data_IF_588362255786
#
_entry.id   IF_588362255786
#
_cell.length_a   1.000
_cell.length_b   1.000
_cell.length_c   1.000
_cell.angle_alpha   90.00
_cell.angle_beta   90.00
_cell.angle_gamma   90.00
#
_symmetry.space_group_name_H-M   'P 1'
#
loop_
_entity.id
_entity.type
_entity.pdbx_description
1 polymer ?
#
# COMPACT_ATOMS: atom_id res chain seq x y z
N UNK A 1 -8.54 -6.44 -0.86
CA UNK A 1 -9.07 -6.36 -1.85
C UNK A 1 -7.46 -6.47 -3.07
N UNK A 2 -8.16 -6.47 -4.44
CA UNK A 2 -6.90 -6.94 -5.21
C UNK A 2 -5.86 -5.45 -5.66
N UNK A 3 -5.28 -4.84 -5.31
CA UNK A 3 -4.29 -3.66 -6.04
C UNK A 3 -3.18 -4.18 -6.32
N UNK A 4 -2.78 -3.35 -7.21
CA UNK A 4 -1.02 -3.46 -8.26
C UNK A 4 -0.58 -3.11 -7.12
N UNK A 5 0.87 -3.73 -6.75
CA UNK A 5 1.90 -3.78 -6.12
C UNK A 5 1.36 -4.43 -4.66
N UNK A 6 0.52 -4.44 -4.01
CA UNK A 6 0.04 -4.83 -2.99
C UNK A 6 0.61 -6.11 -2.44
N UNK A 7 0.97 -5.84 -1.29
CA UNK A 7 2.19 -6.86 -0.28
C UNK A 7 1.24 -7.60 0.36
N UNK A 8 0.28 -8.12 0.26
CA UNK A 8 -1.29 -9.44 0.72
C UNK A 8 -0.37 -10.50 1.21
N UNK A 9 0.31 -10.98 0.61
CA UNK A 9 1.76 -12.10 0.47
C UNK A 9 2.85 -11.97 1.79
N UNK A 10 3.14 -10.95 1.63
CA UNK A 10 3.99 -10.34 2.17
C UNK A 10 4.33 -9.76 3.52
N UNK A 11 2.84 -9.15 4.20
CA UNK A 11 2.18 -8.37 4.81
C UNK A 11 2.44 -9.46 6.11
N UNK A 12 2.45 -10.67 6.61
CA UNK A 12 2.94 -11.81 7.43
C UNK A 12 4.33 -11.71 8.11
N UNK A 13 5.21 -11.57 6.64
CA UNK A 13 6.70 -11.03 7.53
C UNK A 13 6.98 -9.84 7.43
N UNK A 14 6.50 -8.89 6.80
CA UNK A 14 6.50 -7.21 6.68
C UNK A 14 7.06 -6.64 7.97
N UNK A 15 5.11 -6.91 8.16
CA UNK A 15 4.76 -5.79 9.26
C UNK A 15 5.26 -6.55 10.90
N UNK A 16 5.79 -7.87 11.17
CA UNK A 16 6.25 -7.43 12.29
C UNK A 16 7.71 -7.33 12.20
N UNK A 17 8.49 -7.30 11.30
CA UNK A 17 10.22 -6.73 11.07
C UNK A 17 10.09 -4.70 11.33
N UNK A 18 8.72 -4.54 10.81
CA UNK A 18 8.63 -3.13 11.39
C UNK A 18 8.87 -2.72 12.91
N UNK A 19 8.62 -3.75 13.83
CA UNK A 19 8.90 -3.64 15.43
C UNK A 19 7.27 -3.13 16.13
N UNK A 20 7.28 -2.75 16.97
CA UNK A 20 6.49 -1.84 17.56
C UNK A 20 6.20 -0.81 18.37
N UNK A 21 5.34 -0.77 19.23
CA UNK A 21 5.55 0.90 20.71
C UNK A 21 4.73 1.63 19.35
N UNK A 22 4.55 3.18 20.27
CA UNK A 22 4.46 4.43 19.74
C UNK A 22 3.66 4.51 17.98
N UNK A 23 4.22 4.78 17.31
CA UNK A 23 3.14 5.39 16.10
C UNK A 23 4.51 5.28 14.54
N UNK A 24 3.59 4.31 14.27
CA UNK A 24 3.44 3.34 12.07
C UNK A 24 3.09 4.67 11.17
N UNK A 25 4.37 5.53 10.69
CA UNK A 25 3.51 6.02 9.21
C UNK A 25 3.95 5.47 8.35
N UNK A 26 2.93 5.28 7.73
CA UNK A 26 3.17 4.64 5.82
C UNK A 26 2.97 5.34 5.20
N UNK A 27 3.63 5.92 4.52
CA UNK A 27 3.71 6.93 3.37
C UNK A 27 2.86 6.50 2.23
N UNK A 28 3.11 5.34 1.60
CA UNK A 28 2.45 4.97 0.86
C UNK A 28 1.84 3.75 0.63
N UNK A 29 0.07 3.80 1.86
CA UNK A 29 -0.28 2.94 2.46
C UNK A 29 -1.05 1.69 1.08
N UNK A 30 -1.02 2.35 0.12
CA UNK A 30 -1.79 1.54 -1.10
C UNK A 30 -3.39 0.31 -0.36
N UNK A 31 -3.50 -0.62 -0.67
CA UNK A 31 -4.30 -1.46 -0.19
C UNK A 31 -4.40 -1.68 1.43
N UNK A 32 -3.34 -1.41 2.00
CA UNK A 32 -3.04 -1.30 3.57
C UNK A 32 -2.89 -2.98 3.97
N UNK A 33 -2.25 -3.32 2.97
CA UNK A 33 -1.76 -4.78 3.70
C UNK A 33 -0.68 -5.39 5.01
N UNK A 34 -0.14 -4.37 5.01
CA UNK A 34 0.90 -3.99 6.22
C UNK A 34 0.43 -3.51 7.35
N UNK A 35 0.25 -2.31 6.76
CA UNK A 35 -0.63 -1.80 8.19
C UNK A 35 -1.59 -2.13 8.89
N UNK A 36 -2.51 -3.08 8.06
CA UNK A 36 -3.66 -4.15 9.06
C UNK A 36 -2.93 -4.75 9.66
N UNK A 37 -2.06 -5.52 9.67
CA UNK A 37 -1.38 -6.54 10.84
C UNK A 37 -0.36 -5.67 11.37
N UNK A 38 -0.15 -4.48 11.21
CA UNK A 38 0.90 -3.39 12.09
C UNK A 38 0.03 -3.02 13.24
N UNK A 39 -1.04 -2.81 13.14
CA UNK A 39 -1.68 -2.32 14.01
C UNK A 39 -1.82 -2.90 15.58
N UNK A 40 -1.79 -4.40 15.54
CA UNK A 40 -1.10 -5.21 16.34
C UNK A 40 0.27 -4.67 17.51
N UNK A 41 0.87 -4.06 16.82
CA UNK A 41 1.92 -3.88 17.02
C UNK A 41 2.46 -2.66 17.82
N UNK A 42 1.52 -1.78 17.11
CA UNK A 42 1.76 -0.26 16.86
C UNK A 42 0.55 0.38 18.17
N UNK A 43 0.88 1.68 19.16
CA UNK A 43 -0.42 1.89 19.65
C UNK A 43 -1.56 3.34 18.84
N UNK A 44 -0.89 3.89 17.43
CA UNK A 44 -1.21 4.79 16.72
C UNK A 44 -0.45 3.74 15.04
N UNK A 45 -1.40 4.11 14.33
CA UNK A 45 -0.96 4.06 12.78
C UNK A 45 -1.68 5.25 12.06
N UNK A 46 -0.83 5.76 11.12
CA UNK A 46 -1.21 6.64 9.78
C UNK A 46 -0.86 5.91 8.91
N UNK A 47 -2.15 5.79 7.64
CA UNK A 47 -1.55 5.93 6.66
C UNK A 47 -2.12 6.89 5.37
N UNK A 48 -0.72 7.27 4.94
CA UNK A 48 -1.00 8.07 3.58
C UNK A 48 -0.93 7.42 2.43
N UNK A 49 -1.97 8.20 1.37
CA UNK A 49 -1.74 7.55 -0.07
C UNK A 49 -2.03 9.36 -0.73
N UNK A 50 -1.41 9.76 -1.88
CA UNK A 50 -1.83 10.49 -2.45
C UNK A 50 -2.89 10.41 -3.35
N UNK A 51 -3.93 8.94 -3.60
CA UNK A 51 -4.56 8.53 -4.61
C UNK A 51 -5.90 8.98 -3.32
N UNK A 52 -6.91 10.25 -4.25
CA UNK A 52 -7.79 10.54 -3.17
C UNK A 52 -9.17 9.99 -3.33
N UNK A 53 -9.44 9.14 -4.33
CA UNK A 53 -10.67 7.88 -4.21
C UNK A 53 -10.35 6.42 -2.96
N UNK A 54 -8.85 6.42 -3.04
CA UNK A 54 -8.32 5.09 -2.26
C UNK A 54 -8.44 5.57 -0.79
N UNK A 55 -8.09 6.45 -0.37
CA UNK A 55 -8.18 7.05 1.23
C UNK A 55 -10.07 7.29 1.37
N UNK A 56 -10.39 7.91 0.16
CA UNK A 56 -11.98 8.05 0.23
C UNK A 56 -12.31 6.86 0.76
N UNK A 57 -12.49 5.76 -0.09
CA UNK A 57 -13.09 4.19 0.15
C UNK A 57 -12.10 3.90 1.81
N UNK A 58 -10.97 4.11 2.14
CA UNK A 58 -11.04 3.90 3.54
C UNK A 58 -11.47 4.70 4.46
N UNK A 59 -11.42 5.71 4.18
CA UNK A 59 -12.64 6.38 5.20
C UNK A 59 -13.75 6.89 5.31
N UNK A 60 -14.51 6.15 4.12
CA UNK A 60 -15.77 5.48 4.28
C UNK A 60 -16.35 4.13 5.21
N UNK A 61 -15.57 3.32 4.71
CA UNK A 61 -15.53 2.30 5.52
C UNK A 61 -15.25 1.58 7.06
N UNK A 62 -14.36 3.09 7.47
CA UNK A 62 -14.41 3.34 9.00
C UNK A 62 -15.95 4.05 8.94
N UNK A 63 -16.39 4.62 8.54
CA UNK A 63 -17.90 5.48 8.86
C UNK A 63 -19.07 4.27 8.47
N UNK A 64 -18.95 2.90 7.64
CA UNK A 64 -20.03 2.16 8.27
C UNK A 64 -20.23 2.13 6.51
N UNK A 65 -19.77 2.67 5.38
CA UNK A 65 -20.01 2.46 3.63
C UNK A 65 -19.69 0.81 3.86
N UNK A 66 -20.67 0.27 2.91
CA UNK A 66 -20.88 -0.95 2.24
C UNK A 66 -20.45 -1.39 0.91
N UNK A 67 -19.39 -2.00 0.19
CA UNK A 67 -19.20 -1.41 -0.85
C UNK A 67 -20.26 -2.71 -1.45
N UNK A 68 -20.59 -2.71 -2.85
CA UNK A 68 -21.56 -3.44 -3.30
C UNK A 68 -21.19 -4.66 -3.44
N UNK A 69 -22.34 -5.84 -3.51
CA UNK A 69 -21.47 -7.08 -3.49
C UNK A 69 -21.31 -7.26 -5.57
N UNK A 70 -22.24 -6.34 -5.96
CA UNK A 70 -21.76 -6.60 -7.96
C UNK A 70 -22.19 -5.80 -8.26
N UNK A 71 -21.16 -5.69 -8.89
CA UNK A 71 -20.82 -3.92 -10.14
C UNK A 71 -20.80 -4.34 -11.10
N UNK A 72 -21.89 -4.08 -12.46
CA UNK A 72 -21.75 -4.29 -13.75
C UNK A 72 -20.87 -3.48 -14.50
N UNK A 73 -20.41 -3.75 -16.11
CA UNK A 73 -19.81 -3.17 -16.42
C UNK A 73 -20.09 -1.70 -17.20
N UNK A 74 -21.37 -1.36 -16.67
CA UNK A 74 -21.99 -0.32 -17.40
C UNK A 74 -21.62 0.83 -16.18
N UNK A 75 -21.80 0.55 -14.49
CA UNK A 75 -21.89 0.93 -13.61
C UNK A 75 -19.82 1.18 -13.31
N UNK A 76 -19.62 0.40 -13.99
CA UNK A 76 -17.96 0.18 -14.01
C UNK A 76 -17.51 1.83 -15.15
N UNK A 77 -17.71 1.92 -15.90
CA UNK A 77 -17.91 2.70 -17.75
C UNK A 77 -18.21 4.00 -16.67
N UNK A 78 -19.46 4.13 -15.86
CA UNK A 78 -19.90 4.94 -15.29
C UNK A 78 -18.94 5.63 -14.08
N UNK A 79 -18.83 4.76 -13.41
CA UNK A 79 -17.82 5.46 -12.50
C UNK A 79 -16.64 6.36 -12.90
N UNK A 80 -15.82 5.47 -14.13
CA UNK A 80 -14.84 5.61 -15.03
C UNK A 80 -14.73 7.30 -15.49
N UNK A 81 -15.94 7.74 -15.86
CA UNK A 81 -16.18 9.02 -16.09
C UNK A 81 -16.83 10.07 -15.04
N UNK A 82 -17.34 9.53 -14.24
CA UNK A 82 -17.71 10.11 -12.96
C UNK A 82 -17.37 10.08 -11.81
N UNK A 83 -16.08 10.08 -11.71
CA UNK A 83 -15.15 9.44 -10.69
C UNK A 83 -15.20 10.42 -9.25
N UNK A 84 -16.21 11.63 -9.11
CA UNK A 84 -16.29 12.89 -8.18
C UNK A 84 -17.66 12.82 -7.50
N UNK A 85 -18.26 12.06 -8.00
CA UNK A 85 -20.05 11.64 -7.73
C UNK A 85 -20.17 10.79 -6.62
N UNK A 86 -19.23 9.82 -6.48
CA UNK A 86 -19.44 8.69 -5.54
C UNK A 86 -17.86 8.49 -4.80
N UNK A 87 -16.84 9.19 -4.42
CA UNK A 87 -15.80 8.90 -4.17
C UNK A 87 -14.99 7.90 -3.74
N UNK A 88 -16.14 6.83 -2.76
CA UNK A 88 -15.87 6.10 -1.54
C UNK A 88 -15.94 5.05 -3.20
N UNK A 89 -17.29 4.90 -3.73
CA UNK A 89 -17.76 3.88 -4.43
C UNK A 89 -16.57 3.62 -5.76
N UNK A 90 -16.24 4.27 -6.01
CA UNK A 90 -15.12 5.04 -7.17
C UNK A 90 -13.64 4.29 -6.78
N UNK A 91 -13.49 4.51 -5.71
CA UNK A 91 -12.24 4.20 -5.21
C UNK A 91 -12.34 2.52 -5.10
N UNK A 92 -13.47 1.92 -4.63
CA UNK A 92 -13.79 0.62 -4.58
C UNK A 92 -13.72 -0.03 -6.11
N UNK A 93 -14.43 0.64 -6.69
CA UNK A 93 -14.62 0.02 -8.21
C UNK A 93 -13.66 -0.13 -9.12
N UNK A 94 -12.87 1.33 -9.18
CA UNK A 94 -11.81 1.37 -9.68
C UNK A 94 -10.76 0.67 -9.16
N UNK A 95 -10.58 -0.25 -8.16
CA UNK A 95 -9.06 -1.30 -7.77
C UNK A 95 -9.77 -2.55 -8.34
N UNK A 96 -11.13 -2.86 -7.03
CA UNK A 96 -11.48 -3.98 -7.06
C UNK A 96 -11.79 -4.71 -8.20
N UNK A 97 -12.55 -3.76 -9.30
CA UNK A 97 -13.13 -4.49 -10.44
C UNK A 97 -12.50 -4.35 -11.59
N UNK A 98 -11.43 -3.60 -11.58
CA UNK A 98 -10.06 -3.49 -12.29
C UNK A 98 -9.15 -4.94 -12.70
N UNK A 99 -9.42 -4.97 -13.80
CA UNK A 99 -7.92 -6.19 -14.06
C UNK A 99 -6.53 -5.94 -13.26
N UNK A 100 -6.11 -7.04 -12.67
CA UNK A 100 -5.09 -6.75 -12.19
C UNK A 100 -5.11 -5.90 -10.68
N UNK A 101 -6.30 -5.41 -10.55
CA UNK A 101 -6.47 -4.45 -9.18
C UNK A 101 -5.68 -2.89 -9.77
N UNK A 102 -5.46 -2.66 -11.28
CA UNK A 102 -5.08 -1.41 -11.46
C UNK A 102 -5.87 -0.14 -11.78
N UNK A 103 -6.13 0.79 -11.08
CA UNK A 103 -6.66 1.74 -11.57
C UNK A 103 -8.10 2.44 -12.71
N UNK A 104 -8.45 1.63 -13.01
CA UNK A 104 -9.55 1.82 -14.00
C UNK A 104 -8.75 1.56 -15.37
N UNK A 105 -7.99 0.45 -15.53
CA UNK A 105 -7.30 -0.31 -16.72
C UNK A 105 -8.25 -1.63 -17.22
N UNK A 106 -9.69 -1.26 -17.30
CA UNK A 106 -10.14 -2.40 -17.53
C UNK A 106 -11.17 -3.38 -17.01
N UNK A 107 -12.30 -3.03 -17.25
CA UNK A 107 -13.59 -4.12 -16.14
C UNK A 107 -12.96 -5.89 -15.92
N UNK A 108 -12.65 -5.94 -14.92
CA UNK A 108 -12.32 -7.35 -14.63
C UNK A 108 -13.27 -8.56 -14.79
N UNK A 109 -12.78 -9.05 -16.46
CA UNK A 109 -13.82 -10.38 -16.51
C UNK A 109 -13.06 -11.61 -15.78
N UNK A 110 -13.94 -12.51 -14.73
CA UNK A 110 -13.44 -13.66 -15.03
C UNK A 110 -14.36 -15.05 -16.06
N UNK A 111 -13.59 -15.44 -16.46
CA UNK A 111 -14.17 -16.56 -17.63
C UNK A 111 -14.96 -17.87 -16.83
N UNK A 112 -14.83 -17.98 -15.63
CA UNK A 112 -15.22 -18.67 -14.92
C UNK A 112 -16.46 -18.04 -13.91
N UNK A 113 -16.38 -17.39 -14.17
CA UNK A 113 -17.85 -16.29 -13.40
C UNK A 113 -17.75 -15.79 -12.03
N UNK A 114 -16.27 -15.62 -12.02
CA UNK A 114 -16.21 -14.76 -10.35
C UNK A 114 -16.46 -13.43 -10.45
N UNK A 115 -16.64 -13.27 -9.25
CA UNK A 115 -17.78 -12.00 -8.90
C UNK A 115 -16.10 -11.42 -8.31
N UNK A 116 -15.19 -10.32 -8.87
CA UNK A 116 -14.62 -9.55 -8.19
C UNK A 116 -15.07 -8.23 -7.31
N UNK A 117 -16.37 -8.12 -7.18
CA UNK A 117 -16.88 -7.02 -6.60
C UNK A 117 -17.17 -7.49 -4.99
N UNK A 118 -17.40 -8.72 -5.10
CA UNK A 118 -17.86 -9.34 -3.87
C UNK A 118 -16.44 -10.21 -3.39
N UNK A 119 -15.80 -10.69 -3.77
CA UNK A 119 -14.13 -10.47 -3.60
C UNK A 119 -13.39 -9.84 -2.87
N UNK A 120 -13.51 -8.18 -3.21
CA UNK A 120 -12.99 -7.58 -2.91
C UNK A 120 -13.53 -6.31 -1.73
N UNK A 121 -15.05 -7.07 -1.66
CA UNK A 121 -16.01 -6.75 -0.38
C UNK A 121 -15.66 -7.34 0.75
N UNK A 122 -15.41 -8.67 0.53
CA UNK A 122 -15.31 -9.88 1.47
C UNK A 122 -13.54 -9.66 1.84
N UNK A 123 -13.10 -9.10 1.16
CA UNK A 123 -11.45 -8.93 1.70
C UNK A 123 -11.06 -7.55 2.47
N UNK A 124 -11.74 -6.54 2.31
CA UNK A 124 -11.85 -5.07 2.60
C UNK A 124 -12.92 -5.36 4.08
N UNK A 125 -14.08 -6.19 4.14
CA UNK A 125 -14.51 -6.72 5.24
C UNK A 125 -13.95 -7.20 6.25
N UNK A 126 -12.81 -8.01 6.30
CA UNK A 126 -12.22 -8.93 6.90
C UNK A 126 -11.07 -8.19 7.86
N UNK A 127 -10.74 -6.81 6.76
CA UNK A 127 -9.43 -6.12 7.24
C UNK A 127 -9.95 -5.24 8.21
N UNK A 128 -11.10 -4.10 7.66
CA UNK A 128 -11.45 -3.56 8.90
C UNK A 128 -11.69 -3.13 9.65
N UNK A 129 -12.05 -4.67 10.96
CA UNK A 129 -11.87 -4.10 12.14
C UNK A 129 -10.24 -4.05 12.24
N UNK A 130 -9.25 -4.15 11.62
CA UNK A 130 -7.59 -3.71 12.03
C UNK A 130 -7.68 -2.20 11.89
N UNK A 131 -8.66 -1.82 10.77
CA UNK A 131 -8.00 -0.52 10.37
C UNK A 131 -8.96 0.54 10.81
N UNK A 132 -9.83 0.26 11.87
CA UNK A 132 -10.93 0.85 12.71
C UNK A 132 -10.19 2.37 13.12
N UNK A 133 -9.31 2.34 14.11
CA UNK A 133 -8.41 3.25 14.43
C UNK A 133 -7.13 4.15 13.83
N UNK A 134 -6.92 3.85 12.38
CA UNK A 134 -6.24 3.89 11.77
C UNK A 134 -6.71 5.58 11.20
N UNK A 135 -5.31 5.97 11.23
CA UNK A 135 -5.94 7.72 10.87
C UNK A 135 -4.98 7.29 9.17
N UNK A 136 -6.28 7.72 8.12
CA UNK A 136 -5.84 8.48 6.85
C UNK A 136 -5.90 9.44 6.36
N UNK A 137 -4.68 9.63 5.39
CA UNK A 137 -4.26 10.86 4.92
C UNK A 137 -4.21 10.80 3.44
N UNK A 138 -4.83 11.83 3.21
CA UNK A 138 -4.44 11.33 1.51
C UNK A 138 -3.22 13.25 1.34
N UNK A 139 -2.33 13.04 0.79
CA UNK A 139 -1.41 14.26 0.76
C UNK A 139 -0.13 13.43 -0.01
N UNK A 140 0.82 14.47 -0.96
CA UNK A 140 2.13 13.51 -1.73
C UNK A 140 2.94 13.40 0.08
N UNK A 141 3.82 12.32 0.15
CA UNK A 141 4.29 12.12 1.10
C UNK A 141 5.33 12.65 1.36
N UNK A 142 6.02 14.04 1.30
CA UNK A 142 6.58 15.00 1.49
C UNK A 142 5.97 15.77 2.76
N UNK A 143 4.56 16.12 2.50
CA UNK A 143 3.68 17.01 3.11
C UNK A 143 3.30 16.41 4.39
N UNK A 144 3.47 14.70 4.68
CA UNK A 144 3.31 14.09 6.33
C UNK A 144 3.61 14.49 6.86
N UNK A 145 2.99 15.21 7.91
CA UNK A 145 3.42 15.11 9.19
C UNK A 145 4.04 14.35 9.92
N UNK A 146 5.42 13.55 10.34
CA UNK A 146 5.79 12.75 10.84
C UNK A 146 5.61 12.83 12.66
N UNK A 147 5.51 12.39 13.31
CA UNK A 147 5.42 12.67 15.19
C UNK A 147 7.22 12.38 15.30
N UNK A 148 7.55 12.58 16.38
CA UNK A 148 8.78 12.82 16.75
C UNK A 148 8.92 11.14 17.24
N UNK A 149 10.31 10.65 16.79
CA UNK A 149 10.63 9.00 16.78
C UNK A 149 9.11 8.17 16.54
N UNK A 150 8.70 8.65 15.65
CA UNK A 150 7.89 7.37 14.53
C UNK A 150 8.75 6.69 13.83
N UNK A 151 7.95 5.43 14.11
CA UNK A 151 8.78 4.21 12.46
C UNK A 151 8.09 4.64 11.40
N UNK A 152 9.12 5.04 10.02
CA UNK A 152 8.31 4.99 8.72
C UNK A 152 8.78 4.25 8.55
N UNK A 153 7.37 3.47 7.42
CA UNK A 153 7.09 2.71 6.23
C UNK A 153 7.09 2.80 4.73
N UNK A 154 7.61 2.81 4.08
CA UNK A 154 7.58 3.33 2.67
C UNK A 154 7.77 2.62 1.64
N UNK A 155 6.78 2.22 0.53
CA UNK A 155 6.34 1.23 -0.14
C UNK A 155 6.23 2.19 -1.68
N UNK A 156 7.07 2.44 -2.43
CA UNK A 156 6.68 3.38 -3.42
C UNK A 156 6.49 3.31 -4.49
N UNK A 157 5.47 3.66 -5.14
CA UNK A 157 5.42 2.81 -6.67
C UNK A 157 6.75 2.59 -7.38
N UNK A 158 7.15 1.15 -7.81
CA UNK A 158 8.52 1.08 -8.64
C UNK A 158 8.95 1.99 -10.03
N UNK A 159 10.27 2.21 -9.85
CA UNK A 159 10.32 2.75 -11.27
C UNK A 159 9.77 1.98 -12.30
N UNK A 160 9.02 3.02 -13.15
CA UNK A 160 8.36 2.56 -14.49
C UNK A 160 7.16 2.21 -14.46
N UNK A 161 6.48 1.87 -13.00
CA UNK A 161 5.16 1.48 -13.19
C UNK A 161 4.52 3.09 -13.26
N UNK A 162 3.44 3.24 -13.51
CA UNK A 162 1.91 4.35 -14.13
C UNK A 162 1.72 4.98 -12.76
N UNK A 163 1.69 6.11 -12.10
CA UNK A 163 1.24 6.44 -11.11
C UNK A 163 -0.61 6.99 -11.68
N UNK A 164 -0.95 7.25 -10.00
CA UNK A 164 -2.00 8.15 -10.22
C UNK A 164 -1.38 9.60 -10.86
N UNK A 165 -2.88 9.81 -12.09
CA UNK A 165 -2.23 11.32 -13.04
C UNK A 165 -1.29 11.00 -13.84
N UNK A 166 -0.30 9.75 -14.33
CA UNK A 166 0.35 9.81 -15.40
C UNK A 166 1.44 10.54 -14.98
N UNK A 167 1.66 11.05 -13.41
CA UNK A 167 3.26 11.43 -13.10
C UNK A 167 4.26 10.43 -12.72
N UNK A 168 5.02 10.96 -13.44
CA UNK A 168 6.32 9.84 -13.53
C UNK A 168 7.02 10.39 -12.01
N UNK A 169 7.07 9.00 -11.33
CA UNK A 169 7.77 9.40 -9.43
C UNK A 169 9.44 9.30 -10.24
N UNK A 170 9.65 10.67 -9.02
CA UNK A 170 11.66 10.94 -9.25
C UNK A 170 11.86 10.22 -8.04
N UNK A 171 12.62 8.89 -8.03
CA UNK A 171 12.98 8.04 -7.74
C UNK A 171 14.02 8.56 -6.74
N UNK A 172 14.87 9.74 -7.61
CA UNK A 172 16.37 10.91 -6.94
C UNK A 172 15.46 11.53 -5.65
N UNK A 173 14.80 12.22 -5.87
CA UNK A 173 13.94 13.01 -5.03
C UNK A 173 13.50 12.23 -3.91
N UNK A 174 13.20 10.80 -4.07
CA UNK A 174 11.82 10.15 -3.15
C UNK A 174 13.40 9.31 -2.31
N UNK A 175 14.86 9.09 -2.71
CA UNK A 175 15.91 9.14 -1.98
C UNK A 175 16.18 9.87 -1.33
N UNK A 176 16.58 10.79 -1.77
CA UNK A 176 16.55 12.39 -0.57
C UNK A 176 15.99 12.17 0.50
N UNK A 177 14.97 12.50 0.29
CA UNK A 177 13.69 12.09 1.53
C UNK A 177 14.08 11.24 2.21
N UNK A 178 13.73 10.24 1.79
CA UNK A 178 14.25 8.93 2.98
C UNK A 178 15.87 9.14 3.55
N UNK A 179 16.56 9.45 3.39
CA UNK A 179 18.19 9.65 4.01
C UNK A 179 17.34 11.01 5.15
N UNK A 180 16.78 12.13 4.47
CA UNK A 180 16.84 12.98 5.52
C UNK A 180 15.99 12.72 6.53
N UNK A 181 14.97 11.90 6.50
CA UNK A 181 13.88 11.58 7.60
C UNK A 181 14.27 10.36 8.34
N UNK A 182 15.22 9.55 7.68
CA UNK A 182 16.26 8.75 8.33
C UNK A 182 17.17 9.48 9.20
N UNK A 183 17.46 10.28 9.91
CA UNK A 183 17.67 11.19 10.60
C UNK A 183 17.30 11.58 12.16
N UNK A 184 15.86 11.36 11.60
CA UNK A 184 15.52 11.31 13.20
C UNK A 184 14.12 10.21 13.01
N UNK A 185 13.74 9.30 12.08
CA UNK A 185 13.36 8.26 12.26
C UNK A 185 13.98 6.88 11.96
N UNK A 186 13.56 5.96 12.45
CA UNK A 186 13.24 4.65 11.96
C UNK A 186 12.81 4.36 10.50
N UNK A 187 13.03 4.20 9.28
CA UNK A 187 12.63 4.35 8.22
C UNK A 187 12.57 2.56 7.27
N UNK A 188 11.58 2.13 7.31
CA UNK A 188 11.69 0.82 6.84
C UNK A 188 11.07 1.01 5.25
N UNK A 189 11.90 0.81 4.23
CA UNK A 189 11.63 0.81 2.79
C UNK A 189 11.34 -0.56 1.78
N UNK A 190 10.14 -0.74 1.08
CA UNK A 190 10.23 -1.80 0.18
C UNK A 190 10.65 -1.06 -0.79
N UNK A 191 11.60 -1.99 -2.07
CA UNK A 191 12.04 -1.64 -2.93
C UNK A 191 12.84 -3.04 -3.76
N UNK A 192 13.00 -3.18 -5.10
CA UNK A 192 13.80 -4.29 -5.66
C UNK A 192 15.25 -3.72 -5.86
N UNK A 193 15.50 -2.35 -5.81
CA UNK A 193 16.64 -1.67 -5.73
C UNK A 193 16.79 -0.56 -4.44
N UNK A 194 17.98 -0.39 -3.72
CA UNK A 194 18.55 1.23 -3.37
C UNK A 194 19.79 1.33 -3.18
N UNK A 195 20.15 2.86 -3.19
CA UNK A 195 21.61 3.08 -3.22
C UNK A 195 22.30 2.35 -1.91
N UNK A 196 23.56 2.29 -1.91
CA UNK A 196 24.31 1.69 -1.35
C UNK A 196 24.67 2.24 0.08
N UNK A 197 24.06 3.29 0.51
CA UNK A 197 23.85 3.69 1.82
C UNK A 197 22.83 3.15 2.42
N UNK A 198 21.88 2.40 1.50
CA UNK A 198 20.44 1.89 2.43
C UNK A 198 20.49 -0.09 2.41
N UNK A 199 21.16 -0.50 3.58
CA UNK A 199 21.41 -1.78 3.69
C UNK A 199 19.88 -2.42 3.85
N UNK A 200 20.48 -3.74 2.80
CA UNK A 200 18.95 -4.91 2.74
C UNK A 200 18.87 -5.69 4.11
N UNK A 201 17.79 -5.66 5.18
CA UNK A 201 17.87 -6.13 5.98
C UNK A 201 16.84 -7.41 5.90
N UNK A 202 16.57 -7.53 4.84
CA UNK A 202 15.38 -8.54 4.49
C UNK A 202 14.90 -9.17 3.43
N UNK A 203 14.94 -9.88 2.84
CA UNK A 203 14.71 -10.32 1.05
C UNK A 203 13.89 -11.41 0.84
N UNK A 204 13.15 -11.93 0.39
CA UNK A 204 12.41 -12.69 -0.42
C UNK A 204 11.87 -12.90 -1.79
N UNK A 205 12.61 -13.98 -2.23
CA UNK A 205 11.84 -14.31 -3.66
C UNK A 205 10.19 -14.41 -3.51
N UNK A 206 9.87 -13.90 -4.80
CA UNK A 206 8.02 -13.63 -4.71
C UNK A 206 8.26 -14.43 -6.44
N UNK A 207 7.03 -15.08 -6.76
CA UNK A 207 7.08 -15.62 -8.39
C UNK A 207 6.08 -14.47 -8.97
N UNK A 208 6.11 -13.58 -9.58
CA UNK A 208 5.49 -12.33 -10.45
C UNK A 208 4.68 -13.35 -11.60
N UNK A 209 3.34 -12.82 -12.17
CA UNK A 209 2.43 -12.80 -13.24
C UNK A 209 2.61 -11.91 -13.65
N UNK A 210 2.12 -11.81 -15.59
CA UNK A 210 1.72 -10.66 -16.20
C UNK A 210 0.82 -10.68 -16.69
N UNK A 211 0.06 -12.17 -16.42
CA UNK A 211 -1.12 -13.04 -17.29
C UNK A 211 -1.21 -14.53 -16.89
N UNK A 212 -2.40 -14.87 -16.97
CA UNK A 212 -2.93 -16.32 -16.28
C UNK A 212 -1.59 -17.21 -17.35
N UNK A 213 -0.37 -16.84 -17.81
CA UNK A 213 -0.06 -17.68 -18.80
C UNK A 213 1.56 -18.32 -17.69
N UNK A 214 1.70 -19.38 -17.20
CA UNK A 214 2.55 -19.87 -16.52
C UNK A 214 3.86 -19.94 -16.60
N UNK A 215 4.13 -19.51 -18.59
CA UNK A 215 5.30 -19.40 -18.93
C UNK A 215 5.89 -17.79 -19.03
N UNK A 216 4.63 -17.01 -18.71
CA UNK A 216 5.27 -15.62 -18.18
C UNK A 216 5.23 -15.25 -16.71
N UNK A 217 5.64 -16.35 -16.35
CA UNK A 217 5.93 -16.34 -14.62
C UNK A 217 7.74 -16.01 -14.52
N UNK A 218 7.87 -14.43 -13.67
CA UNK A 218 8.93 -14.61 -13.61
C UNK A 218 9.47 -14.29 -11.94
N UNK A 219 11.15 -14.87 -12.00
CA UNK A 219 11.16 -14.73 -10.34
C UNK A 219 11.38 -12.90 -9.79
N UNK A 220 10.96 -12.44 -8.82
CA UNK A 220 11.32 -10.93 -8.70
C UNK A 220 11.93 -10.94 -6.98
N UNK A 221 12.81 -10.77 -6.47
CA UNK A 221 13.42 -10.35 -5.34
C UNK A 221 12.54 -9.31 -4.31
N UNK A 222 11.83 -9.41 -3.56
CA UNK A 222 11.37 -8.01 -2.54
C UNK A 222 12.21 -7.84 -1.57
N UNK A 223 12.68 -6.42 -1.40
CA UNK A 223 13.69 -6.19 -0.50
C UNK A 223 13.32 -5.31 0.46
N UNK A 224 13.49 -5.54 1.68
CA UNK A 224 13.26 -4.44 2.51
C UNK A 224 14.72 -3.86 3.18
N UNK A 225 14.60 -2.57 3.14
CA UNK A 225 15.66 -1.37 3.21
C UNK A 225 15.79 -0.65 4.41
N UNK A 226 16.95 -0.29 5.05
CA UNK A 226 16.74 1.01 5.98
C UNK A 226 18.25 1.63 5.44
N UNK A 227 18.25 3.16 5.95
CA UNK A 227 19.30 3.67 6.24
C UNK A 227 20.54 3.10 7.00
N UNK A 228 21.66 3.41 6.86
CA UNK A 228 23.18 2.47 7.62
C UNK A 228 22.96 3.50 9.08
N UNK A 229 22.34 4.77 9.07
CA UNK A 229 22.65 5.10 9.96
C UNK A 229 21.45 4.60 11.46
N UNK A 230 20.44 4.00 10.70
CA UNK A 230 19.22 3.07 11.63
C UNK A 230 19.24 1.59 12.05
N UNK A 231 20.73 1.40 11.46
CA UNK A 231 20.79 -0.24 11.82
C UNK A 231 21.35 0.43 13.57
N UNK A 232 22.16 0.55 13.97
CA UNK A 232 22.65 1.37 15.44
C UNK A 232 21.30 1.51 16.16
N UNK A 233 20.34 2.15 15.54
CA UNK A 233 18.87 2.53 16.81
C UNK A 233 18.47 1.29 16.66
N UNK A 234 18.03 0.37 15.41
CA UNK A 234 17.55 -1.05 15.29
C UNK A 234 17.83 -1.73 16.61
N UNK A 235 19.17 -1.90 16.73
CA UNK A 235 19.96 -2.80 17.17
C UNK A 235 19.68 -2.75 18.99
N UNK A 236 19.50 -1.07 19.35
CA UNK A 236 19.22 -0.07 20.97
C UNK A 236 17.72 -0.83 20.90
N UNK A 237 16.60 -0.92 20.48
CA UNK A 237 15.20 -1.08 20.33
C UNK A 237 15.08 -2.77 20.95
N UNK A 238 15.93 -3.53 20.38
CA UNK A 238 15.75 -4.94 20.64
C UNK A 238 16.52 -5.02 22.06
N UNK A 239 17.08 -4.43 22.64
CA UNK A 239 17.78 -4.86 23.74
C UNK A 239 17.07 -4.18 24.90
N UNK A 240 15.43 -3.19 24.78
CA UNK A 240 14.79 -3.04 25.74
C UNK A 240 13.41 -3.76 25.67
#
# INVERSE_FOLDING_TARGET
MRYQGGKARLAKTIAPILGGGGTLVSLFCGACNVEALATRNFENVICNDNHPYLIAMFKALQNGFEPPDVVTEEQYKYLKANKDENPALTGFVGFACSFGGRWFEGYARDGNGGNYALSGKRSLIKMMPNLRNVKFICSDYHDVKLPDGCIVYADPPYNGTKQFQNKKFDTDEFWRYMRLISEDHIVFISELHAPDDFVCIWEKQVTRTLDRNKDNYFKATEKLFIHQNNIKRLQQTNDE
#
